data_IF_195302507345
#
_entry.id   IF_195302507345
#
_cell.length_a   1.000
_cell.length_b   1.000
_cell.length_c   1.000
_cell.angle_alpha   90.00
_cell.angle_beta   90.00
_cell.angle_gamma   90.00
#
_symmetry.space_group_name_H-M   'P 1'
#
loop_
_entity.id
_entity.type
_entity.pdbx_description
1 polymer ?
#
# COMPACT_ATOMS: atom_id res chain seq x y z
N UNK A 1 -19.03 40.62 30.56
CA UNK A 1 -19.44 39.64 29.63
C UNK A 1 -17.68 39.58 28.73
N UNK A 2 -17.33 40.85 27.88
CA UNK A 2 -15.89 40.48 26.98
C UNK A 2 -15.28 39.86 27.47
N UNK A 3 -14.82 40.01 28.50
CA UNK A 3 -13.21 39.49 29.11
C UNK A 3 -13.19 37.91 28.97
N UNK A 4 -14.33 37.48 29.53
CA UNK A 4 -14.68 35.89 28.94
C UNK A 4 -14.50 35.09 27.72
N UNK A 5 -15.04 35.97 26.43
CA UNK A 5 -15.20 35.89 24.95
C UNK A 5 -14.00 35.86 24.76
N UNK A 6 -13.29 36.84 24.99
CA UNK A 6 -11.39 37.02 24.89
C UNK A 6 -10.76 36.30 25.19
N UNK A 7 -11.02 35.78 26.50
CA UNK A 7 -9.75 34.36 27.30
C UNK A 7 -10.38 33.56 26.38
N UNK A 8 -11.22 32.68 25.95
CA UNK A 8 -12.23 31.35 25.84
C UNK A 8 -11.44 31.42 23.56
N UNK A 9 -11.89 32.79 22.87
CA UNK A 9 -10.99 33.38 21.68
C UNK A 9 -9.51 32.77 21.22
N UNK A 10 -9.16 32.91 22.72
CA UNK A 10 -7.28 33.19 23.01
C UNK A 10 -7.32 31.81 23.09
N UNK A 11 -7.71 30.74 24.22
CA UNK A 11 -7.30 29.27 24.15
C UNK A 11 -7.80 28.63 23.04
N UNK A 12 -8.72 28.71 22.41
CA UNK A 12 -9.20 28.39 21.36
C UNK A 12 -8.58 28.47 20.07
N UNK A 13 -7.41 30.07 19.83
CA UNK A 13 -6.80 29.85 18.97
C UNK A 13 -5.35 29.12 19.42
N UNK A 14 -5.03 29.37 20.62
CA UNK A 14 -3.70 28.16 21.17
C UNK A 14 -4.39 27.08 20.87
N UNK A 15 -4.81 26.53 21.39
CA UNK A 15 -5.41 24.69 20.65
C UNK A 15 -5.34 24.65 19.59
N UNK A 16 -5.92 25.30 18.97
CA UNK A 16 -5.79 25.24 17.07
C UNK A 16 -4.15 25.21 16.17
N UNK A 17 -3.49 26.22 16.98
CA UNK A 17 -1.82 26.40 16.86
C UNK A 17 -0.96 25.09 17.31
N UNK A 18 -1.52 24.64 18.46
CA UNK A 18 -1.02 23.32 18.81
C UNK A 18 -1.43 22.07 18.13
N UNK A 19 -2.82 21.85 17.69
CA UNK A 19 -3.28 20.22 16.94
C UNK A 19 -2.45 21.27 15.43
N UNK A 20 -2.22 22.18 15.03
CA UNK A 20 -1.90 22.14 13.33
C UNK A 20 -0.32 22.00 13.37
N UNK A 21 0.38 22.38 14.83
CA UNK A 21 2.17 21.97 14.66
C UNK A 21 2.15 20.64 14.47
N UNK A 22 1.39 19.92 16.11
CA UNK A 22 1.53 18.56 16.04
C UNK A 22 1.59 17.67 14.49
N UNK A 23 0.27 18.15 14.07
CA UNK A 23 -0.39 17.20 12.97
C UNK A 23 1.19 17.93 11.61
N UNK A 24 1.41 19.25 11.33
CA UNK A 24 2.55 19.43 10.67
C UNK A 24 3.93 18.53 11.28
N UNK A 25 3.96 18.36 11.95
CA UNK A 25 5.10 17.76 12.83
C UNK A 25 5.31 16.24 12.56
N UNK A 26 3.72 15.62 12.48
CA UNK A 26 3.73 14.25 11.97
C UNK A 26 3.85 13.41 10.49
N UNK A 27 3.16 14.34 9.86
CA UNK A 27 3.31 14.34 8.57
C UNK A 27 4.72 14.77 8.04
N UNK A 28 5.83 15.69 8.62
CA UNK A 28 6.99 16.18 8.30
C UNK A 28 7.81 14.87 8.66
N UNK A 29 7.38 13.84 9.88
CA UNK A 29 7.83 12.86 10.25
C UNK A 29 7.66 11.94 9.23
N UNK A 30 6.17 11.50 8.99
CA UNK A 30 5.85 10.73 7.98
C UNK A 30 6.90 10.34 6.55
N UNK A 31 7.23 11.92 5.69
CA UNK A 31 7.31 12.02 4.95
C UNK A 31 9.16 11.78 4.85
N UNK A 32 9.80 11.94 5.69
CA UNK A 32 11.08 11.59 6.11
C UNK A 32 11.34 9.93 6.20
N UNK A 33 10.32 9.26 6.92
CA UNK A 33 10.18 7.76 7.05
C UNK A 33 9.97 7.30 5.42
N UNK A 34 9.10 7.96 4.81
CA UNK A 34 8.97 7.24 3.14
C UNK A 34 10.17 7.44 2.47
N UNK A 35 10.91 8.72 2.47
CA UNK A 35 12.42 8.79 1.67
C UNK A 35 13.41 7.96 2.27
N UNK A 36 13.49 7.31 3.65
CA UNK A 36 14.18 6.26 4.03
C UNK A 36 14.08 4.46 3.52
N UNK A 37 12.70 4.48 3.17
CA UNK A 37 12.09 2.91 3.30
C UNK A 37 12.40 3.04 2.24
N UNK A 38 12.46 1.73 1.38
CA UNK A 38 13.08 1.10 -0.53
C UNK A 38 12.02 0.26 -0.20
N UNK A 39 10.59 0.96 -1.09
CA UNK A 39 9.44 0.39 -1.05
C UNK A 39 9.65 -0.66 -2.64
N UNK A 40 10.80 -0.75 -3.03
CA UNK A 40 11.30 -1.58 -4.71
C UNK A 40 10.75 -2.98 -4.03
N UNK A 41 11.00 -3.63 -2.66
CA UNK A 41 10.26 -5.16 -3.08
C UNK A 41 9.27 -5.36 -2.98
N UNK A 42 8.39 -4.55 -1.91
CA UNK A 42 6.82 -4.56 -2.39
C UNK A 42 6.81 -4.11 -3.67
N UNK A 43 7.22 -3.22 -4.54
CA UNK A 43 6.60 -3.54 -5.84
C UNK A 43 7.20 -4.23 -7.12
N UNK A 44 8.51 -5.40 -6.74
CA UNK A 44 8.47 -6.47 -7.11
C UNK A 44 7.73 -7.85 -6.87
N UNK A 45 7.08 -7.78 -5.52
CA UNK A 45 6.30 -8.65 -5.03
C UNK A 45 4.91 -8.51 -5.83
N UNK A 46 4.43 -7.10 -5.88
CA UNK A 46 3.09 -7.20 -6.65
C UNK A 46 3.00 -7.30 -8.06
N UNK A 47 4.47 -7.28 -8.99
CA UNK A 47 4.29 -7.16 -9.97
C UNK A 47 4.28 -9.09 -10.34
N UNK A 48 5.41 -9.60 -9.55
CA UNK A 48 5.24 -11.35 -9.64
C UNK A 48 3.72 -11.71 -8.96
N UNK A 49 3.07 -11.18 -8.35
CA UNK A 49 1.64 -11.09 -8.13
C UNK A 49 0.56 -11.64 -8.88
N UNK A 50 0.58 -10.11 -9.57
CA UNK A 50 -0.04 -9.29 -11.02
C UNK A 50 -0.40 -10.54 -12.08
N UNK A 51 1.20 -10.94 -12.40
CA UNK A 51 1.91 -12.09 -13.30
C UNK A 51 1.40 -13.42 -13.34
N UNK A 52 1.27 -13.92 -11.40
CA UNK A 52 1.27 -14.85 -11.33
C UNK A 52 -0.73 -14.94 -11.85
N UNK A 53 -1.32 -14.19 -11.04
CA UNK A 53 -2.66 -14.32 -11.58
C UNK A 53 -3.46 -14.40 -12.81
N UNK A 54 -2.18 -13.75 -13.89
CA UNK A 54 -2.92 -13.63 -14.87
C UNK A 54 -2.49 -14.86 -16.06
N UNK A 55 -1.21 -15.54 -15.06
CA UNK A 55 -0.87 -16.95 -15.83
C UNK A 55 -1.65 -18.06 -15.54
N UNK A 56 -2.20 -18.09 -13.80
CA UNK A 56 -3.69 -18.73 -13.48
C UNK A 56 -4.97 -18.87 -14.42
N UNK A 57 -5.35 -17.61 -14.38
CA UNK A 57 -6.92 -17.52 -15.22
C UNK A 57 -6.23 -17.69 -16.86
N UNK A 58 -5.13 -17.61 -16.83
CA UNK A 58 -4.64 -18.00 -18.32
C UNK A 58 -4.78 -19.66 -18.53
N UNK A 59 -4.43 -20.59 -17.39
CA UNK A 59 -4.43 -21.95 -17.04
C UNK A 59 -5.71 -22.23 -17.08
N UNK A 60 -6.61 -21.61 -16.33
CA UNK A 60 -8.39 -22.01 -16.12
C UNK A 60 -8.92 -21.95 -17.49
N UNK A 61 -8.49 -20.82 -18.22
CA UNK A 61 -9.22 -20.56 -19.65
C UNK A 61 -8.81 -21.76 -20.61
N UNK A 62 -7.68 -22.32 -20.39
CA UNK A 62 -6.94 -23.58 -21.17
C UNK A 62 -7.56 -24.90 -20.11
N UNK A 63 -7.80 -25.04 -19.58
CA UNK A 63 -8.82 -25.97 -18.96
C UNK A 63 -9.99 -26.40 -19.19
N UNK A 64 -10.75 -25.14 -19.12
CA UNK A 64 -12.26 -24.62 -19.73
C UNK A 64 -12.10 -25.52 -21.53
N UNK A 65 -11.03 -24.94 -22.09
CA UNK A 65 -11.05 -25.30 -23.66
C UNK A 65 -10.56 -26.81 -23.91
N UNK A 66 -10.40 -27.69 -22.68
CA UNK A 66 -9.61 -29.12 -22.92
C UNK A 66 -8.71 -29.90 -23.25
N UNK A 67 -7.39 -28.49 -23.04
CA UNK A 67 -5.95 -28.24 -23.71
C UNK A 67 -5.67 -29.24 -21.93
N UNK A 68 -4.82 -30.24 -22.54
CA UNK A 68 -4.00 -30.69 -21.51
C UNK A 68 -2.48 -30.02 -21.13
N UNK A 69 -2.52 -29.56 -19.98
CA UNK A 69 -1.36 -28.97 -19.70
C UNK A 69 -0.30 -30.34 -19.57
N UNK A 70 0.49 -30.06 -20.02
CA UNK A 70 2.19 -31.17 -19.21
C UNK A 70 2.64 -29.95 -18.27
N UNK A 71 2.42 -30.24 -16.94
CA UNK A 71 2.83 -29.63 -15.45
C UNK A 71 4.26 -29.23 -15.54
N UNK A 72 4.88 -28.67 -15.98
CA UNK A 72 6.36 -28.42 -15.99
C UNK A 72 6.33 -27.40 -14.82
N UNK A 73 6.93 -28.66 -14.04
CA UNK A 73 7.08 -28.21 -11.89
C UNK A 73 8.53 -27.34 -11.97
N UNK A 74 8.15 -25.59 -12.12
CA UNK A 74 9.01 -25.19 -11.81
C UNK A 74 8.92 -24.40 -10.57
N UNK A 75 7.77 -24.63 -9.75
CA UNK A 75 6.78 -23.74 -8.73
C UNK A 75 7.87 -23.81 -7.26
N UNK A 76 8.36 -24.39 -7.11
CA UNK A 76 9.18 -24.96 -5.97
C UNK A 76 10.36 -23.72 -5.60
N UNK A 77 11.30 -22.83 -6.69
CA UNK A 77 12.29 -22.37 -6.34
C UNK A 77 11.91 -20.42 -6.30
N UNK A 78 10.19 -20.46 -6.89
CA UNK A 78 9.24 -19.28 -7.06
C UNK A 78 9.27 -19.22 -6.19
N UNK A 79 8.42 -19.78 -5.51
CA UNK A 79 7.75 -19.68 -4.31
C UNK A 79 8.55 -19.09 -3.08
N UNK A 80 9.59 -19.48 -3.05
CA UNK A 80 10.65 -19.26 -1.69
C UNK A 80 11.08 -17.02 -2.17
N UNK A 81 11.46 -17.10 -3.46
CA UNK A 81 11.86 -15.76 -3.99
C UNK A 81 10.78 -15.03 -3.50
N UNK A 82 9.45 -15.60 -3.91
CA UNK A 82 8.54 -14.66 -3.97
C UNK A 82 8.42 -14.06 -2.42
N UNK A 83 8.60 -15.13 -1.40
CA UNK A 83 8.53 -15.19 0.15
C UNK A 83 9.23 -14.24 0.33
N UNK A 84 10.63 -14.41 0.15
CA UNK A 84 11.63 -13.46 0.53
C UNK A 84 11.27 -11.91 0.31
N UNK A 85 10.48 -11.38 -0.82
CA UNK A 85 10.24 -10.08 -1.42
C UNK A 85 9.20 -9.60 -0.66
N UNK A 86 8.55 -10.80 -0.43
CA UNK A 86 7.12 -10.45 0.43
C UNK A 86 7.53 -10.26 2.00
N UNK A 87 8.53 -11.22 2.68
CA UNK A 87 8.64 -10.74 3.92
C UNK A 87 9.76 -9.38 4.05
N UNK A 88 10.59 -8.63 2.90
CA UNK A 88 11.60 -7.89 2.90
C UNK A 88 10.36 -6.33 2.54
N UNK A 89 9.38 -6.76 2.23
CA UNK A 89 8.13 -5.50 1.91
C UNK A 89 7.50 -5.29 2.96
N UNK A 90 7.09 -6.67 3.69
CA UNK A 90 6.79 -6.11 5.17
C UNK A 90 7.51 -5.73 6.25
N UNK A 91 8.62 -5.97 6.11
CA UNK A 91 9.12 -5.76 7.24
C UNK A 91 9.44 -4.06 6.85
N UNK A 92 9.72 -3.37 5.69
CA UNK A 92 9.80 -2.31 5.44
C UNK A 92 8.56 -1.38 5.79
N UNK A 93 7.63 -2.15 5.30
CA UNK A 93 5.75 -1.29 5.71
C UNK A 93 6.02 -1.30 7.38
N UNK A 94 6.52 -2.05 8.13
CA UNK A 94 6.34 -1.99 9.44
C UNK A 94 7.37 -0.94 10.49
N UNK A 95 8.24 -0.78 9.41
CA UNK A 95 9.35 0.25 10.04
C UNK A 95 8.66 1.79 9.69
N UNK A 96 7.39 1.81 9.37
CA UNK A 96 6.48 2.92 9.08
C UNK A 96 5.45 2.66 10.33
N UNK A 97 6.18 3.58 11.73
CA UNK A 97 5.39 3.68 12.90
C UNK A 97 3.40 4.04 12.77
N UNK A 98 3.20 4.26 11.88
CA UNK A 98 1.86 4.75 11.67
C UNK A 98 1.06 4.44 10.86
N UNK A 99 -0.28 3.58 11.06
CA UNK A 99 -1.30 3.41 10.00
C UNK A 99 -1.71 4.53 8.82
N UNK A 100 -1.01 5.40 8.91
CA UNK A 100 -1.29 7.05 8.36
C UNK A 100 0.03 7.00 7.10
N UNK A 101 0.97 6.40 7.56
CA UNK A 101 1.94 6.74 6.56
C UNK A 101 2.66 5.16 6.05
N UNK A 102 2.45 3.87 6.73
CA UNK A 102 1.52 2.64 6.06
C UNK A 102 0.82 2.93 4.68
N UNK A 103 -0.42 3.67 4.92
CA UNK A 103 -1.23 4.33 3.89
C UNK A 103 -0.61 5.00 3.13
N UNK A 104 0.33 5.98 2.90
CA UNK A 104 0.62 7.27 1.93
C UNK A 104 2.53 5.72 1.43
N UNK A 105 2.80 4.75 2.17
CA UNK A 105 3.40 4.34 1.36
C UNK A 105 2.80 3.05 0.46
N UNK A 106 1.92 2.71 0.26
CA UNK A 106 0.94 2.04 -0.46
C UNK A 106 0.56 2.96 -1.72
N UNK A 107 0.00 4.19 -0.95
CA UNK A 107 -0.40 5.52 -2.17
C UNK A 107 0.66 5.44 -3.17
N UNK A 108 2.07 5.59 -2.47
CA UNK A 108 3.06 6.15 -3.20
C UNK A 108 3.36 4.60 -4.11
N UNK A 109 3.38 3.43 -3.99
CA UNK A 109 3.63 2.32 -4.64
C UNK A 109 2.44 2.43 -5.82
N UNK A 110 1.10 2.79 -5.13
CA UNK A 110 -0.07 2.76 -6.35
C UNK A 110 0.13 3.52 -7.23
N UNK A 111 1.02 4.94 -7.01
CA UNK A 111 0.94 5.74 -8.19
C UNK A 111 2.31 5.54 -8.98
N UNK A 112 3.66 5.09 -8.37
CA UNK A 112 4.78 4.19 -9.30
C UNK A 112 4.09 3.19 -10.47
N UNK A 113 3.28 2.28 -9.72
CA UNK A 113 3.28 1.74 -10.79
C UNK A 113 1.54 1.11 -11.82
N UNK A 114 0.82 2.19 -11.05
CA UNK A 114 -0.44 2.82 -12.09
C UNK A 114 -0.07 3.39 -13.48
N UNK A 115 1.01 4.07 -13.56
CA UNK A 115 2.07 4.51 -14.67
C UNK A 115 2.43 3.37 -15.30
N UNK A 116 2.89 2.48 -14.90
CA UNK A 116 3.14 1.23 -15.96
C UNK A 116 1.98 0.69 -16.74
N UNK A 117 0.83 0.51 -15.89
CA UNK A 117 -0.31 -0.20 -16.23
C UNK A 117 -0.96 0.17 -17.58
N UNK A 118 -1.09 -1.07 -18.03
CA UNK A 118 -1.64 -0.90 -20.02
C UNK A 118 -2.87 -0.51 -19.56
N UNK A 119 -3.68 -0.54 -18.73
CA UNK A 119 -4.99 -0.57 -18.85
C UNK A 119 -6.10 -0.63 -17.55
N UNK A 120 -7.31 -0.41 -17.01
CA UNK A 120 -7.98 -0.58 -16.25
C UNK A 120 -7.94 -1.88 -15.35
N UNK A 121 -7.94 -2.73 -16.33
CA UNK A 121 -7.93 -4.00 -15.57
C UNK A 121 -6.67 -4.24 -14.83
N UNK A 122 -5.51 -4.26 -15.33
CA UNK A 122 -3.66 -4.07 -14.71
C UNK A 122 -3.68 -3.50 -12.94
N UNK A 123 -4.55 -2.19 -13.76
CA UNK A 123 -4.86 -1.07 -11.98
C UNK A 123 -5.50 -1.46 -11.14
N UNK A 124 -6.63 -2.23 -11.70
CA UNK A 124 -7.36 -2.70 -10.28
C UNK A 124 -7.35 -4.01 -9.83
N UNK A 125 -6.15 -5.02 -10.51
CA UNK A 125 -5.31 -5.83 -10.08
C UNK A 125 -4.26 -5.25 -9.34
N UNK A 126 -3.57 -4.22 -9.29
CA UNK A 126 -2.47 -4.08 -8.22
C UNK A 126 -3.57 -3.02 -7.42
N UNK A 127 -4.42 -2.12 -7.46
CA UNK A 127 -5.31 -1.99 -6.11
C UNK A 127 -5.72 -3.23 -5.33
N UNK A 128 -6.15 -3.92 -6.03
CA UNK A 128 -6.47 -5.24 -4.93
C UNK A 128 -5.41 -6.11 -4.45
N UNK A 129 -4.58 -6.24 -4.35
CA UNK A 129 -2.87 -6.68 -4.32
C UNK A 129 -2.65 -5.72 -3.00
N UNK A 130 -2.53 -4.35 -3.63
CA UNK A 130 -2.21 -3.38 -2.21
C UNK A 130 -2.87 -3.09 -1.17
N UNK A 131 -4.36 -3.81 -1.34
CA UNK A 131 -5.53 -3.72 -0.58
C UNK A 131 -5.33 -4.90 0.81
N UNK A 132 -4.46 -6.05 0.15
CA UNK A 132 -4.19 -7.27 0.97
C UNK A 132 -3.05 -7.15 1.46
N UNK A 133 -1.85 -6.24 1.11
CA UNK A 133 -0.87 -6.27 1.73
C UNK A 133 -0.87 -5.79 3.34
N UNK A 134 -1.67 -4.88 3.96
CA UNK A 134 -1.69 -4.72 5.14
C UNK A 134 -1.99 -6.06 6.65
N UNK A 135 -3.20 -7.14 5.34
CA UNK A 135 -3.24 -8.31 5.79
C UNK A 135 -2.46 -9.41 5.69
N UNK A 136 -2.03 -9.19 5.00
CA UNK A 136 -0.76 -10.18 4.61
C UNK A 136 0.40 -9.54 5.91
N UNK A 137 1.02 -8.72 6.05
CA UNK A 137 1.83 -8.37 6.70
C UNK A 137 1.87 -7.77 8.56
N UNK A 138 0.30 -8.47 8.88
CA UNK A 138 -0.13 -8.56 10.23
C UNK A 138 -0.08 -6.80 10.64
N UNK A 139 -0.01 -5.52 10.24
CA UNK A 139 -0.45 -4.79 10.59
C UNK A 139 -2.07 -4.37 10.64
N UNK A 140 -2.50 -5.24 9.98
CA UNK A 140 -4.31 -5.25 9.78
C UNK A 140 -4.87 -4.08 9.11
N UNK A 141 -6.01 -4.06 8.76
CA UNK A 141 -7.04 -3.19 7.61
C UNK A 141 -6.96 -1.93 7.85
N UNK A 142 -6.31 -1.08 6.79
CA UNK A 142 -6.23 -0.05 6.95
C UNK A 142 -7.30 1.08 6.70
N UNK A 143 -8.12 0.92 8.40
CA UNK A 143 -9.50 1.17 7.51
C UNK A 143 -9.91 3.06 7.01
N UNK A 144 -8.98 3.51 7.03
CA UNK A 144 -8.58 4.82 6.56
C UNK A 144 -8.02 4.85 5.42
N UNK A 145 -7.89 4.17 4.30
CA UNK A 145 -6.79 4.29 3.78
C UNK A 145 -7.44 4.12 2.46
N UNK A 146 -7.03 5.45 1.56
CA UNK A 146 -7.53 5.33 -0.14
C UNK A 146 -6.95 4.69 -0.82
N UNK A 147 -6.47 3.78 -1.59
CA UNK A 147 -5.25 3.55 -2.19
C UNK A 147 -5.06 4.28 -3.31
N UNK A 148 -6.31 4.55 -4.45
CA UNK A 148 -6.63 5.39 -5.22
C UNK A 148 -7.03 6.74 -4.79
N UNK A 149 -6.49 7.99 -4.33
CA UNK A 149 -6.93 8.65 -4.00
C UNK A 149 -8.05 9.82 -5.05
N UNK A 150 -7.69 9.30 -6.45
CA UNK A 150 -8.52 10.18 -7.24
C UNK A 150 -9.72 9.33 -7.40
N UNK A 151 -10.37 8.28 -6.69
CA UNK A 151 -11.31 7.58 -6.77
C UNK A 151 -11.95 8.36 -5.67
N UNK A 152 -12.45 8.85 -5.28
CA UNK A 152 -13.59 9.57 -4.28
C UNK A 152 -12.76 10.74 -2.96
#
# INVERSE_FOLDING_TARGET
MAKLTILIALVAALVLVVHTSAFRSSEQSCKRQLQQVNLRHCENHIDQRIQQQQEEEEDRARKLRGIKHVILRHKSSQESEESEELDQCCEQLNELNSQRCQCRALQQIYESQSEQCEGRQQEQQLEGELEKLPRICGFGPLRRCNINPDEE
#
